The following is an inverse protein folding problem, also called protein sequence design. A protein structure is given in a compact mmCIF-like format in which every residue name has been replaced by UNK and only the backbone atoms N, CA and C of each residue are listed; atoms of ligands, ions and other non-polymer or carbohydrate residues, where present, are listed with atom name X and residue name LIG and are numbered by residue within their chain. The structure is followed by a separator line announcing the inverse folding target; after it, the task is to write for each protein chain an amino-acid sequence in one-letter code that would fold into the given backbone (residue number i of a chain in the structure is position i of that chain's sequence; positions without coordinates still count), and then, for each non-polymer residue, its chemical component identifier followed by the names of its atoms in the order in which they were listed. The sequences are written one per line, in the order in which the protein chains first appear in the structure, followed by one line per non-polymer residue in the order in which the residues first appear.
data_IF_095185182864
#
_entry.id   IF_095185182864
#
_cell.length_a   1.000
_cell.length_b   1.000
_cell.length_c   1.000
_cell.angle_alpha   90.00
_cell.angle_beta   90.00
_cell.angle_gamma   90.00
#
_symmetry.space_group_name_H-M   'P 1'
#
loop_
_entity.id
_entity.type
_entity.pdbx_description
1 polymer ?
#
# COMPACT_ATOMS: atom_id res chain seq x y z
N UNK A 1 -36.05 -17.04 25.87
CA UNK A 1 -34.46 -17.45 26.60
C UNK A 1 -33.19 -16.85 25.50
N UNK A 2 -33.40 -15.93 24.91
CA UNK A 2 -32.65 -15.72 23.61
C UNK A 2 -31.47 -14.57 23.38
N UNK A 3 -32.02 -13.49 24.31
CA UNK A 3 -31.14 -12.19 24.26
C UNK A 3 -29.86 -12.46 25.27
N UNK A 4 -29.65 -12.85 25.72
CA UNK A 4 -28.61 -13.34 27.07
C UNK A 4 -27.35 -13.63 26.44
N UNK A 5 -27.67 -14.68 25.01
CA UNK A 5 -25.92 -14.84 24.91
C UNK A 5 -25.28 -13.80 23.20
N UNK A 6 -26.30 -13.02 22.94
CA UNK A 6 -25.25 -11.99 22.00
C UNK A 6 -24.35 -11.12 22.67
N UNK A 7 -24.90 -10.47 24.18
CA UNK A 7 -23.86 -9.74 25.04
C UNK A 7 -23.15 -10.30 24.97
N UNK A 8 -22.61 -11.52 25.63
CA UNK A 8 -21.41 -12.05 26.00
C UNK A 8 -20.33 -12.24 25.00
N UNK A 9 -20.74 -12.78 23.89
CA UNK A 9 -20.31 -12.96 22.58
C UNK A 9 -19.46 -11.07 21.72
N UNK A 10 -20.36 -10.49 22.28
CA UNK A 10 -19.91 -9.33 21.88
C UNK A 10 -18.64 -8.89 22.90
N UNK A 11 -18.92 -9.23 24.57
CA UNK A 11 -17.70 -8.96 25.27
C UNK A 11 -16.52 -9.53 25.26
N UNK A 12 -16.30 -10.42 24.40
CA UNK A 12 -15.01 -11.38 24.15
C UNK A 12 -14.12 -10.32 22.88
N UNK A 13 -15.20 -10.16 22.12
CA UNK A 13 -14.21 -9.29 21.01
C UNK A 13 -14.64 -7.62 21.61
N UNK A 14 -14.63 -7.33 22.41
CA UNK A 14 -14.33 -6.17 23.55
C UNK A 14 -12.87 -6.17 24.19
N UNK A 15 -12.59 -7.66 24.82
CA UNK A 15 -11.58 -7.81 25.80
C UNK A 15 -10.63 -8.66 24.77
N UNK A 16 -10.71 -9.11 23.55
CA UNK A 16 -9.45 -9.32 22.49
C UNK A 16 -9.06 -7.65 22.33
N UNK A 17 -8.63 -6.86 22.97
CA UNK A 17 -7.72 -6.32 22.48
C UNK A 17 -6.25 -6.69 21.95
N UNK A 18 -6.57 -6.71 20.43
CA UNK A 18 -5.70 -6.88 19.78
C UNK A 18 -4.49 -5.30 20.58
N UNK A 19 -4.02 -5.64 21.01
CA UNK A 19 -3.06 -4.57 21.11
C UNK A 19 -2.32 -4.80 19.48
N UNK A 20 -2.28 -3.72 18.89
CA UNK A 20 -1.73 -2.99 17.93
C UNK A 20 -0.27 -3.33 19.04
N UNK A 21 0.31 -4.43 18.66
CA UNK A 21 1.98 -4.80 19.45
C UNK A 21 2.88 -3.43 19.33
N UNK A 22 2.98 -3.00 20.31
CA UNK A 22 4.10 -1.66 20.22
C UNK A 22 5.30 -1.61 19.71
N UNK A 23 5.99 -2.69 18.72
CA UNK A 23 7.18 -3.13 18.72
C UNK A 23 7.34 -2.94 17.12
N UNK A 24 6.73 -2.78 16.20
CA UNK A 24 6.69 -1.68 15.11
C UNK A 24 7.12 0.20 15.13
N UNK A 25 8.55 0.50 15.37
CA UNK A 25 9.16 1.76 15.41
C UNK A 25 8.62 2.13 14.25
N UNK A 26 7.50 2.70 13.69
CA UNK A 26 6.95 3.16 12.67
C UNK A 26 7.35 4.53 12.29
N UNK A 27 8.55 4.31 12.09
CA UNK A 27 9.39 5.80 11.14
C UNK A 27 8.91 5.38 9.72
N UNK A 28 7.82 5.77 9.15
CA UNK A 28 7.43 5.56 8.36
C UNK A 28 8.03 6.04 6.83
N UNK A 29 8.56 5.88 5.70
CA UNK A 29 8.83 6.61 4.56
C UNK A 29 7.41 5.93 3.68
N UNK A 30 6.73 7.07 3.01
CA UNK A 30 5.70 6.36 2.20
C UNK A 30 5.86 7.60 1.13
N UNK A 31 5.32 7.99 0.03
CA UNK A 31 4.88 8.28 -0.89
C UNK A 31 2.97 8.00 -1.01
N UNK A 32 2.44 8.78 -0.45
CA UNK A 32 1.22 8.92 -0.53
C UNK A 32 0.42 10.15 -1.83
N UNK A 33 -0.40 9.36 -2.49
CA UNK A 33 -1.41 10.58 -3.55
C UNK A 33 -2.88 10.41 -2.94
N UNK A 34 -3.40 11.66 -2.84
CA UNK A 34 -5.00 11.48 -2.32
C UNK A 34 -5.71 12.04 -3.39
N UNK A 35 -6.69 11.00 -3.97
CA UNK A 35 -7.84 11.86 -4.63
C UNK A 35 -9.32 11.81 -3.97
N UNK A 36 -8.85 13.17 -4.34
CA UNK A 36 -10.73 13.69 -3.81
C UNK A 36 -11.41 14.23 -4.44
N UNK A 37 -12.97 12.74 -4.30
CA UNK A 37 -13.83 13.80 -5.07
C UNK A 37 -14.83 14.72 -4.83
N UNK A 38 -14.99 15.75 -5.38
CA UNK A 38 -15.63 17.06 -5.24
C UNK A 38 -16.85 16.96 -6.44
N UNK A 39 -17.25 16.28 -6.49
CA UNK A 39 -18.33 16.01 -7.79
C UNK A 39 -19.96 16.47 -7.11
N UNK A 40 -20.82 16.41 -8.07
CA UNK A 40 -22.61 16.92 -7.52
C UNK A 40 -22.44 15.69 -6.85
N UNK A 41 -22.21 14.42 -6.77
CA UNK A 41 -23.32 13.86 -5.88
C UNK A 41 -22.94 13.22 -4.76
N UNK A 42 -21.61 13.84 -4.26
CA UNK A 42 -21.16 13.73 -3.14
C UNK A 42 -22.01 14.83 -2.16
N UNK A 43 -22.08 15.93 -2.68
CA UNK A 43 -22.61 17.13 -1.32
C UNK A 43 -21.87 17.54 -1.28
N UNK A 44 -22.00 19.03 -0.25
CA UNK A 44 -21.20 20.25 -0.15
C UNK A 44 -21.18 19.81 1.57
N UNK A 45 -22.11 18.81 1.83
CA UNK A 45 -21.93 18.40 3.81
C UNK A 45 -20.85 17.01 3.61
N UNK A 46 -21.11 15.95 2.88
CA UNK A 46 -20.03 14.96 2.41
C UNK A 46 -19.17 15.43 2.14
N UNK A 47 -18.57 16.20 1.53
CA UNK A 47 -17.16 16.81 0.69
C UNK A 47 -16.66 17.53 1.93
N UNK A 48 -17.12 18.23 3.10
CA UNK A 48 -16.78 19.00 4.00
C UNK A 48 -16.15 17.54 5.01
N UNK A 49 -17.01 16.63 5.55
CA UNK A 49 -16.52 15.52 6.30
C UNK A 49 -15.47 15.09 5.34
N UNK A 50 -15.18 14.71 4.03
CA UNK A 50 -13.84 14.30 3.49
C UNK A 50 -13.00 15.27 3.72
N UNK A 51 -13.35 16.04 3.74
CA UNK A 51 -11.76 17.67 3.67
C UNK A 51 -11.26 17.30 5.32
N UNK A 52 -12.22 17.15 6.29
CA UNK A 52 -11.81 16.74 7.49
C UNK A 52 -11.28 15.86 7.80
N UNK A 53 -11.41 14.29 7.11
CA UNK A 53 -11.34 13.51 6.97
C UNK A 53 -9.53 13.38 6.39
N UNK A 54 -9.57 14.45 5.43
CA UNK A 54 -8.13 13.61 4.77
C UNK A 54 -7.28 14.86 5.36
N UNK A 55 -7.46 15.92 6.13
CA UNK A 55 -6.70 17.16 7.34
C UNK A 55 -6.75 16.19 8.73
N UNK A 56 -7.17 15.38 8.83
CA UNK A 56 -6.93 14.26 10.29
C UNK A 56 -5.65 13.17 9.70
N UNK A 57 -5.66 12.63 8.72
CA UNK A 57 -5.30 11.85 7.85
C UNK A 57 -3.79 12.59 8.28
N UNK A 58 -3.63 13.68 6.99
CA UNK A 58 -2.05 14.11 7.36
C UNK A 58 -1.73 14.74 8.48
N UNK A 59 -2.72 15.00 9.51
CA UNK A 59 -2.40 15.93 11.01
C UNK A 59 -1.08 14.62 11.24
N UNK A 60 -1.72 13.45 11.39
CA UNK A 60 -0.82 12.30 12.35
C UNK A 60 0.36 11.45 11.13
N UNK A 61 0.60 11.90 9.99
CA UNK A 61 1.27 11.48 9.62
C UNK A 61 2.40 12.36 9.74
N UNK A 62 3.87 11.71 9.59
CA UNK A 62 5.32 12.23 9.82
C UNK A 62 5.30 13.02 8.40
N UNK A 63 4.90 13.92 7.55
CA UNK A 63 5.38 14.20 6.21
C UNK A 63 6.79 15.46 6.60
N UNK A 64 7.06 14.86 5.84
CA UNK A 64 8.53 15.33 5.50
C UNK A 64 9.96 14.95 4.20
N UNK A 65 10.67 15.66 3.99
CA UNK A 65 11.42 14.98 2.96
C UNK A 65 12.14 13.86 2.87
N UNK A 66 12.27 13.45 3.98
CA UNK A 66 12.55 12.07 4.13
C UNK A 66 12.02 11.07 4.77
N UNK A 67 10.09 11.56 5.11
CA UNK A 67 9.47 10.53 5.50
C UNK A 67 8.41 10.31 4.85
N UNK A 68 7.31 10.97 4.64
CA UNK A 68 5.79 10.66 4.06
C UNK A 68 5.59 11.81 3.22
N UNK A 69 5.66 11.36 2.23
CA UNK A 69 5.46 12.64 0.95
C UNK A 69 3.86 12.62 0.43
N UNK A 70 3.49 13.62 0.61
CA UNK A 70 1.83 13.93 0.56
C UNK A 70 1.83 14.68 -0.75
N UNK A 71 0.90 13.94 -2.14
CA UNK A 71 0.39 14.92 -2.74
C UNK A 71 -1.52 14.69 -3.03
N UNK A 72 -1.82 15.98 -3.09
CA UNK A 72 -3.59 16.04 -2.97
C UNK A 72 -3.98 16.39 -4.53
N UNK A 73 -4.77 15.28 -4.85
CA UNK A 73 -5.67 16.34 -6.35
C UNK A 73 -7.32 16.56 -5.95
N UNK A 74 -7.82 17.09 -6.24
CA UNK A 74 -8.89 17.32 -6.30
C UNK A 74 -9.45 16.79 -7.20
N UNK A 75 -10.82 16.10 -7.62
CA UNK A 75 -11.74 16.01 -8.56
C UNK A 75 -13.10 16.62 -9.21
N UNK A 76 -13.91 16.65 -9.78
CA UNK A 76 -15.00 16.57 -10.11
C UNK A 76 -14.90 16.17 -11.87
N UNK A 77 -15.89 17.25 -12.59
CA UNK A 77 -15.53 17.03 -14.11
C UNK A 77 -14.40 17.26 -14.68
N UNK A 78 -12.95 17.52 -13.96
CA UNK A 78 -11.53 18.05 -14.55
C UNK A 78 -10.69 17.61 -12.92
N UNK A 79 -9.65 17.42 -12.98
CA UNK A 79 -8.95 16.84 -12.14
C UNK A 79 -7.69 18.15 -11.69
N UNK A 80 -7.71 18.73 -10.62
CA UNK A 80 -7.01 19.74 -10.21
C UNK A 80 -5.94 19.20 -8.81
N UNK A 81 -4.79 19.41 -9.46
CA UNK A 81 -3.56 19.17 -8.82
C UNK A 81 -3.56 20.32 -7.46
N UNK A 82 -4.35 20.35 -6.72
CA UNK A 82 -4.18 21.01 -5.59
C UNK A 82 -3.06 21.15 -4.36
N UNK A 83 -2.18 20.42 -4.25
CA UNK A 83 -0.76 20.10 -3.53
C UNK A 83 0.02 19.14 -4.47
N UNK A 84 1.22 19.03 -4.63
CA UNK A 84 2.12 18.33 -5.19
C UNK A 84 3.35 18.21 -4.22
N UNK A 85 4.34 17.26 -3.97
CA UNK A 85 4.64 17.21 -2.80
C UNK A 85 6.32 17.56 -3.36
N UNK A 86 7.16 18.81 -2.93
CA UNK A 86 8.12 18.86 -3.22
C UNK A 86 9.31 18.61 -2.28
N UNK A 87 10.57 18.19 -2.75
CA UNK A 87 11.67 17.71 -2.01
C UNK A 87 12.23 19.24 -1.63
N UNK A 88 12.07 20.15 -1.89
CA UNK A 88 13.11 21.33 -1.55
C UNK A 88 12.20 22.12 -0.08
N UNK A 89 11.06 21.51 0.32
CA UNK A 89 10.73 21.95 1.47
C UNK A 89 10.49 22.40 2.87
N UNK A 90 10.44 22.79 3.73
CA UNK A 90 10.71 23.52 4.57
C UNK A 90 9.94 22.48 5.66
N UNK A 91 10.32 22.17 7.13
CA UNK A 91 9.23 21.83 8.37
C UNK A 91 8.21 22.04 8.24
N UNK A 92 7.30 23.25 7.78
CA UNK A 92 5.91 23.85 7.64
C UNK A 92 5.31 23.02 6.20
N UNK A 93 5.45 21.48 5.73
CA UNK A 93 5.02 21.56 4.96
C UNK A 93 3.82 20.31 5.09
N UNK A 94 3.54 20.52 5.69
CA UNK A 94 2.05 19.18 6.71
C UNK A 94 1.09 20.76 7.01
N UNK A 95 1.81 21.49 7.81
CA UNK A 95 0.99 22.55 7.99
C UNK A 95 -0.05 23.09 6.44
N UNK A 96 0.83 23.87 5.65
CA UNK A 96 0.82 23.81 4.47
C UNK A 96 -0.52 22.98 3.10
N UNK A 97 -0.18 21.63 3.57
CA UNK A 97 -1.22 20.55 3.20
C UNK A 97 -2.54 20.96 3.67
N UNK A 98 -2.56 20.78 5.17
CA UNK A 98 -3.95 21.06 5.72
C UNK A 98 -4.10 22.21 5.25
N UNK A 99 -3.48 23.50 5.33
CA UNK A 99 -4.31 24.45 4.86
C UNK A 99 -5.02 24.84 3.55
N UNK A 100 -4.01 23.86 2.44
CA UNK A 100 -4.72 23.51 1.44
C UNK A 100 -6.07 22.87 1.12
N UNK A 101 -6.38 21.80 2.18
CA UNK A 101 -7.29 20.51 2.40
C UNK A 101 -8.62 21.76 2.58
N UNK A 102 -8.16 22.35 3.87
CA UNK A 102 -9.15 23.53 4.26
C UNK A 102 -9.64 24.63 3.59
N UNK A 103 -8.94 25.17 2.60
CA UNK A 103 -9.32 25.28 1.45
C UNK A 103 -9.71 24.92 0.13
N UNK A 104 -9.69 24.02 -0.12
CA UNK A 104 -10.47 23.67 -0.99
C UNK A 104 -12.35 23.63 -0.80
N UNK A 105 -12.89 24.40 -2.35
CA UNK A 105 -13.57 24.96 -2.37
C UNK A 105 -14.76 23.39 -3.44
N UNK A 106 -15.76 23.50 -2.41
CA UNK A 106 -17.12 22.57 -3.29
C UNK A 106 -17.95 23.49 -4.33
N UNK A 107 -17.66 22.85 -5.88
CA UNK A 107 -18.09 22.82 -7.30
C UNK A 107 -18.68 22.41 -8.08
N UNK A 108 -18.78 21.31 -7.36
CA UNK A 108 -19.83 19.67 -7.65
C UNK A 108 -18.87 19.85 -9.38
N UNK A 109 -20.48 19.35 -9.98
CA UNK A 109 -19.89 18.51 -11.27
C UNK A 109 -19.84 17.62 -11.77
N UNK A 110 -19.13 16.92 -12.99
CA UNK A 110 -19.19 15.30 -12.53
C UNK A 110 -18.14 14.70 -12.23
N UNK A 111 -18.42 13.35 -12.42
CA UNK A 111 -17.14 12.28 -11.39
C UNK A 111 -16.27 11.64 -12.68
N UNK A 112 -15.09 12.61 -12.83
CA UNK A 112 -13.74 11.96 -13.57
C UNK A 112 -13.23 10.90 -13.09
N UNK A 113 -13.10 9.98 -12.32
CA UNK A 113 -12.61 9.53 -11.35
C UNK A 113 -11.38 8.70 -12.63
N UNK A 114 -11.73 8.21 -13.35
CA UNK A 114 -10.24 7.64 -14.66
C UNK A 114 -9.22 8.45 -14.89
N UNK A 115 -9.83 9.27 -15.14
CA UNK A 115 -8.95 10.48 -15.49
C UNK A 115 -8.09 11.25 -14.07
N UNK A 116 -8.42 11.25 -12.81
CA UNK A 116 -8.22 11.01 -11.68
C UNK A 116 -7.08 10.15 -11.20
N UNK A 117 -7.45 8.77 -11.45
CA UNK A 117 -6.26 7.94 -11.48
C UNK A 117 -5.01 7.83 -12.16
N UNK A 118 -5.39 8.30 -13.95
CA UNK A 118 -4.52 8.52 -14.61
C UNK A 118 -3.80 9.81 -14.72
N UNK A 119 -4.29 10.37 -14.02
CA UNK A 119 -3.20 12.09 -13.44
C UNK A 119 -2.26 11.36 -11.90
N UNK A 120 -2.99 10.77 -11.14
CA UNK A 120 -2.40 10.01 -10.03
C UNK A 120 -0.80 9.53 -10.67
N UNK A 121 -1.05 8.44 -11.65
CA UNK A 121 0.27 7.82 -12.14
C UNK A 121 0.98 8.93 -12.84
N UNK A 122 0.47 9.96 -13.04
CA UNK A 122 1.32 10.91 -14.09
C UNK A 122 2.27 11.50 -12.87
N UNK A 123 1.29 11.82 -11.52
CA UNK A 123 1.98 12.82 -10.28
C UNK A 123 2.87 11.42 -9.71
N UNK A 124 2.41 10.29 -9.51
CA UNK A 124 3.86 9.19 -9.51
C UNK A 124 5.04 9.33 -9.56
N UNK A 125 4.80 9.12 -11.50
CA UNK A 125 6.06 8.96 -11.87
C UNK A 125 6.92 10.56 -11.49
N UNK A 126 6.46 11.58 -11.69
CA UNK A 126 7.00 12.54 -11.58
C UNK A 126 7.91 12.97 -10.36
N UNK A 127 6.74 12.86 -9.11
CA UNK A 127 7.20 13.14 -7.29
C UNK A 127 7.57 12.09 -7.04
N UNK A 128 6.79 10.88 -7.06
CA UNK A 128 7.59 9.51 -6.25
C UNK A 128 8.97 9.35 -6.12
N UNK A 129 9.58 8.84 -5.12
CA UNK A 129 10.43 8.28 -4.96
C UNK A 129 10.96 6.88 -5.74
N UNK A 130 12.41 6.76 -6.39
CA UNK A 130 12.32 5.67 -7.52
C UNK A 130 12.50 4.52 -6.92
N UNK A 131 12.15 3.35 -7.55
CA UNK A 131 12.21 1.77 -6.99
C UNK A 131 13.41 1.91 -5.92
N UNK A 132 14.45 1.78 -6.42
CA UNK A 132 15.99 1.99 -6.04
C UNK A 132 15.85 2.13 -3.85
N UNK A 133 15.14 3.60 -4.00
CA UNK A 133 14.81 3.83 -2.55
C UNK A 133 14.04 3.12 -1.83
N UNK A 134 13.48 1.63 -2.34
CA UNK A 134 12.35 1.14 -1.81
C UNK A 134 11.18 1.60 -0.59
N UNK A 135 10.81 2.62 -1.39
CA UNK A 135 9.48 3.22 -0.46
C UNK A 135 8.41 2.93 -1.10
N UNK A 136 7.56 2.21 -0.08
CA UNK A 136 6.05 2.01 -0.57
C UNK A 136 5.28 3.13 -0.94
N UNK A 137 4.51 2.81 -1.66
CA UNK A 137 3.60 3.78 -2.55
C UNK A 137 2.04 3.49 -2.43
N UNK A 138 1.72 4.56 -1.98
CA UNK A 138 0.02 4.29 -2.03
C UNK A 138 -0.79 5.11 -2.46
N UNK A 139 -2.29 5.07 -3.08
CA UNK A 139 -2.80 5.82 -3.49
C UNK A 139 -4.45 5.84 -2.84
N UNK A 140 -5.17 7.04 -2.17
CA UNK A 140 -6.07 6.95 -1.51
C UNK A 140 -7.03 7.65 -2.19
N UNK A 141 -8.40 7.18 -2.77
CA UNK A 141 -9.25 7.73 -3.62
C UNK A 141 -11.07 7.92 -2.63
N UNK A 142 -10.98 9.32 -2.72
CA UNK A 142 -12.42 9.20 -1.82
C UNK A 142 -13.44 8.98 -2.86
N UNK A 143 -14.54 8.72 -2.71
CA UNK A 143 -15.62 8.97 -3.79
C UNK A 143 -16.80 8.68 -3.36
N UNK A 144 -18.24 8.29 -3.83
CA UNK A 144 -19.31 7.45 -3.66
C UNK A 144 -18.97 6.52 -4.89
N UNK A 145 -18.45 6.61 -6.21
CA UNK A 145 -18.55 5.45 -7.12
C UNK A 145 -19.32 6.21 -7.91
N UNK A 146 -19.71 5.91 -9.32
CA UNK A 146 -20.49 6.84 -9.92
C UNK A 146 -19.72 7.30 -10.97
N UNK A 147 -18.05 7.13 -11.47
CA UNK A 147 -17.57 8.16 -12.25
C UNK A 147 -18.49 7.81 -13.72
N UNK A 148 -18.49 9.35 -14.25
CA UNK A 148 -19.14 9.45 -15.40
C UNK A 148 -18.10 8.76 -16.87
N UNK A 149 -16.79 8.17 -16.36
CA UNK A 149 -15.59 7.40 -17.30
C UNK A 149 -15.36 6.15 -16.92
N UNK A 150 -16.65 5.15 -16.49
CA UNK A 150 -16.96 4.24 -15.57
C UNK A 150 -15.57 2.97 -17.04
N UNK A 151 -15.55 3.32 -17.77
CA UNK A 151 -14.68 2.25 -18.60
C UNK A 151 -12.85 2.52 -18.20
N UNK A 152 -12.79 3.74 -17.87
CA UNK A 152 -10.98 4.52 -17.73
C UNK A 152 -10.92 4.39 -16.40
N UNK A 153 -11.73 4.01 -15.67
CA UNK A 153 -11.56 3.55 -14.01
C UNK A 153 -10.92 2.10 -14.16
N UNK A 154 -11.18 1.24 -14.39
CA UNK A 154 -10.50 0.03 -14.45
C UNK A 154 -9.51 0.24 -15.45
N UNK A 155 -9.37 0.40 -16.19
CA UNK A 155 -7.71 0.46 -17.19
C UNK A 155 -6.55 1.23 -16.66
N UNK A 156 -6.64 2.50 -16.06
CA UNK A 156 -6.12 3.26 -15.90
C UNK A 156 -5.92 2.83 -14.24
N UNK A 157 -6.68 1.91 -13.37
CA UNK A 157 -6.52 1.78 -12.12
C UNK A 157 -5.21 0.52 -11.98
N UNK A 158 -5.41 -0.36 -13.29
CA UNK A 158 -4.84 -1.49 -13.66
C UNK A 158 -3.14 -0.91 -13.77
N UNK A 159 -3.49 0.32 -14.75
CA UNK A 159 -1.89 1.32 -15.23
C UNK A 159 -0.97 1.54 -14.21
N UNK A 160 -2.68 1.82 -13.11
CA UNK A 160 -1.34 2.96 -11.88
C UNK A 160 -0.49 1.65 -10.90
N UNK A 161 -1.68 0.61 -10.84
CA UNK A 161 -0.63 -0.73 -9.76
C UNK A 161 0.10 -1.44 -10.57
N UNK A 162 0.47 -1.21 -11.93
CA UNK A 162 1.23 -2.07 -13.18
C UNK A 162 2.50 -1.43 -13.04
N UNK A 163 2.40 0.43 -13.02
CA UNK A 163 3.41 1.28 -13.59
C UNK A 163 4.16 1.89 -12.38
N UNK A 164 3.22 1.87 -10.71
CA UNK A 164 4.18 2.67 -9.82
C UNK A 164 3.94 1.46 -8.97
N UNK A 165 3.15 0.51 -8.98
CA UNK A 165 3.56 -0.70 -7.82
C UNK A 165 2.28 -0.12 -6.55
N UNK A 166 2.00 1.31 -6.50
CA UNK A 166 1.08 1.72 -5.53
C UNK A 166 0.05 0.71 -5.06
N UNK A 167 -0.16 0.45 -3.86
CA UNK A 167 -1.73 0.17 -3.14
C UNK A 167 -2.56 1.36 -3.22
N UNK A 168 -3.76 0.69 -3.95
CA UNK A 168 -4.69 1.52 -4.50
C UNK A 168 -5.99 1.25 -2.90
N UNK A 169 -6.08 2.55 -2.24
CA UNK A 169 -7.46 2.23 -1.13
C UNK A 169 -8.49 2.97 -1.95
N UNK A 170 -9.94 2.33 -1.89
CA UNK A 170 -10.95 2.72 -2.94
C UNK A 170 -11.89 3.27 -1.01
N UNK A 171 -12.15 4.61 -1.01
CA UNK A 171 -13.00 4.94 0.18
C UNK A 171 -14.31 5.43 0.07
N UNK A 172 -15.39 4.86 -0.25
CA UNK A 172 -17.21 5.20 -0.49
C UNK A 172 -17.22 6.54 0.75
N UNK A 173 -17.90 7.17 0.28
CA UNK A 173 -18.67 8.21 0.71
C UNK A 173 -19.73 8.03 0.61
N UNK A 174 -20.84 8.38 1.94
CA UNK A 174 -22.18 8.50 1.75
C UNK A 174 -23.00 7.35 1.31
N UNK A 175 -24.33 7.61 1.14
CA UNK A 175 -25.38 6.85 1.43
C UNK A 175 -25.44 5.50 -0.24
N UNK A 176 -24.93 6.15 -1.29
CA UNK A 176 -25.51 5.79 -2.65
C UNK A 176 -23.69 4.97 -3.49
N UNK A 177 -23.21 4.84 -2.71
CA UNK A 177 -22.05 4.20 -2.87
C UNK A 177 -22.15 2.81 -4.14
N UNK A 178 -21.09 2.78 -5.21
CA UNK A 178 -20.93 2.07 -5.85
C UNK A 178 -19.88 1.04 -5.34
N UNK A 179 -20.17 0.39 -4.88
CA UNK A 179 -19.25 -0.79 -4.53
C UNK A 179 -18.35 -1.29 -5.59
N UNK A 180 -18.87 -1.82 -6.76
CA UNK A 180 -18.08 -2.24 -7.77
C UNK A 180 -17.69 -1.45 -8.38
N UNK A 181 -17.66 -0.25 -8.49
CA UNK A 181 -16.48 0.62 -9.30
C UNK A 181 -15.69 0.66 -8.10
N UNK A 182 -15.74 1.30 -6.95
CA UNK A 182 -14.82 0.87 -6.07
C UNK A 182 -13.83 -0.28 -5.96
N UNK A 183 -14.37 -1.38 -5.97
CA UNK A 183 -13.64 -2.83 -6.35
C UNK A 183 -12.43 -2.19 -7.62
N UNK A 184 -12.91 -2.12 -8.79
CA UNK A 184 -12.28 -1.52 -10.08
C UNK A 184 -10.90 -0.93 -9.62
N UNK A 185 -11.42 0.43 -8.93
CA UNK A 185 -9.97 0.97 -8.70
C UNK A 185 -9.04 0.55 -7.48
N UNK A 186 -9.81 -0.40 -6.51
CA UNK A 186 -8.80 -0.43 -5.10
C UNK A 186 -7.90 -1.67 -5.27
N UNK A 187 -6.64 -2.13 -4.90
CA UNK A 187 -6.21 -3.24 -4.86
C UNK A 187 -6.69 -4.20 -4.01
N UNK A 188 -6.06 -6.16 -4.39
CA UNK A 188 -6.80 -6.80 -3.78
C UNK A 188 -6.45 -7.29 -2.58
N UNK A 189 -6.41 -7.94 -1.38
CA UNK A 189 -8.15 -8.13 -1.27
C UNK A 189 -8.92 -6.84 -1.16
N UNK A 190 -10.05 -7.28 -1.65
CA UNK A 190 -11.15 -5.40 -1.69
C UNK A 190 -11.41 -5.48 0.10
N UNK A 191 -11.78 -6.65 0.85
CA UNK A 191 -12.06 -6.74 2.32
C UNK A 191 -10.80 -5.82 3.12
N UNK A 192 -9.69 -5.66 2.03
CA UNK A 192 -8.74 -4.92 2.84
C UNK A 192 -8.50 -3.36 2.18
N UNK A 193 -9.06 -3.19 1.52
CA UNK A 193 -8.35 -1.58 0.58
C UNK A 193 -9.70 -1.23 -0.26
N UNK A 194 -11.13 -1.70 0.15
CA UNK A 194 -12.40 -1.20 -0.32
C UNK A 194 -12.58 -1.22 0.89
N UNK A 195 -13.19 0.45 1.79
CA UNK A 195 -13.60 0.96 2.54
C UNK A 195 -14.95 1.74 2.40
N UNK A 196 -16.01 1.83 3.52
CA UNK A 196 -17.15 2.51 3.54
C UNK A 196 -17.59 3.53 4.32
N UNK A 197 -17.42 4.36 4.35
CA UNK A 197 -17.83 5.93 5.30
C UNK A 197 -19.46 5.88 5.37
N UNK A 198 -19.77 5.65 6.21
CA UNK A 198 -20.92 5.33 6.79
C UNK A 198 -21.57 7.17 7.65
N UNK A 199 -19.99 7.17 8.42
CA UNK A 199 -20.13 8.57 9.66
C UNK A 199 -18.68 8.84 9.76
N UNK A 200 -18.59 9.75 10.11
CA UNK A 200 -17.14 10.48 10.32
C UNK A 200 -16.13 9.53 11.40
N UNK A 201 -17.37 8.98 12.15
CA UNK A 201 -16.08 7.89 13.11
C UNK A 201 -15.32 6.88 12.76
N UNK A 202 -15.61 6.66 11.18
CA UNK A 202 -15.18 5.71 10.57
C UNK A 202 -13.89 6.02 9.80
N UNK A 203 -13.71 7.48 10.28
CA UNK A 203 -12.42 7.94 9.47
C UNK A 203 -11.14 7.28 10.71
N UNK A 204 -11.15 6.86 11.58
CA UNK A 204 -10.45 6.11 12.53
C UNK A 204 -9.49 4.63 11.78
N UNK A 205 -10.52 4.28 10.91
CA UNK A 205 -10.82 3.01 10.29
C UNK A 205 -9.32 3.38 9.04
N UNK A 206 -10.07 4.03 8.18
CA UNK A 206 -9.07 4.76 7.35
C UNK A 206 -7.72 4.65 7.23
N UNK A 207 -7.59 5.41 9.02
CA UNK A 207 -6.01 6.31 9.37
C UNK A 207 -5.82 5.11 9.81
N UNK A 208 -6.28 4.00 10.55
CA UNK A 208 -5.70 3.05 10.73
C UNK A 208 -4.91 1.93 9.98
N UNK A 209 -5.45 2.01 8.66
CA UNK A 209 -5.31 1.16 7.75
C UNK A 209 -4.13 1.99 6.77
N UNK A 210 -4.28 3.04 6.68
CA UNK A 210 -3.12 3.64 5.93
C UNK A 210 -1.86 3.70 6.86
N UNK A 211 -1.99 3.95 8.55
CA UNK A 211 -0.72 4.07 9.42
C UNK A 211 -0.29 2.27 9.28
N UNK A 212 -1.25 1.42 8.99
CA UNK A 212 -0.91 -0.50 8.49
C UNK A 212 -0.07 -0.51 7.21
N UNK A 213 -0.46 0.79 6.12
CA UNK A 213 0.24 0.71 5.35
C UNK A 213 1.59 1.19 5.20
N UNK A 214 1.45 2.56 5.68
CA UNK A 214 3.04 3.14 5.95
C UNK A 214 3.70 2.27 6.40
N UNK A 215 3.48 1.28 7.31
CA UNK A 215 4.23 0.55 8.35
C UNK A 215 4.44 -1.10 7.23
N UNK A 216 3.46 -1.43 6.76
CA UNK A 216 3.83 -3.34 6.43
C UNK A 216 3.23 -3.24 5.00
N UNK A 217 2.93 -1.89 4.01
CA UNK A 217 2.69 -2.34 2.46
C UNK A 217 4.19 -3.16 2.02
N UNK A 218 4.31 -3.88 1.63
CA UNK A 218 5.50 -4.13 0.69
C UNK A 218 6.16 -3.01 -0.60
N UNK A 219 7.36 -2.72 -0.09
CA UNK A 219 8.18 -2.32 -0.99
C UNK A 219 8.69 -3.37 -2.28
N UNK A 220 8.43 -2.66 -3.60
CA UNK A 220 8.39 -2.76 -4.91
C UNK A 220 9.90 -3.04 -4.84
N UNK A 221 10.57 -4.08 -5.47
CA UNK A 221 11.74 -4.64 -5.55
C UNK A 221 11.63 -5.62 -6.72
N UNK A 222 12.74 -4.72 -8.36
CA UNK A 222 12.94 -5.70 -9.57
C UNK A 222 13.31 -6.25 -9.83
N UNK A 223 12.92 -7.32 -10.36
CA UNK A 223 14.17 -8.37 -10.71
C UNK A 223 15.68 -8.14 -10.95
N UNK A 224 16.24 -8.58 -10.30
CA UNK A 224 17.95 -8.42 -10.88
C UNK A 224 18.51 -7.16 -10.30
N UNK A 225 18.19 -5.78 -9.59
CA UNK A 225 18.50 -5.20 -8.55
C UNK A 225 19.25 -5.55 -7.81
N UNK A 226 20.37 -4.65 -6.97
CA UNK A 226 20.84 -5.03 -5.53
C UNK A 226 20.55 -4.11 -4.95
N UNK A 227 19.75 -4.36 -4.30
CA UNK A 227 19.41 -3.29 -2.94
C UNK A 227 19.99 -3.14 -1.59
N UNK A 228 20.32 -2.41 -1.25
CA UNK A 228 20.93 -2.14 0.40
C UNK A 228 19.88 -1.64 1.36
N UNK A 229 20.06 -2.40 2.45
CA UNK A 229 18.75 -2.14 3.77
C UNK A 229 19.36 -2.34 4.77
N UNK A 230 18.30 -1.89 5.73
CA UNK A 230 18.73 -2.38 7.62
C UNK A 230 17.45 -2.24 8.11
N UNK A 231 17.13 -3.74 8.74
CA UNK A 231 16.21 -3.68 9.67
C UNK A 231 16.65 -4.15 11.08
N UNK A 232 15.61 -3.21 11.75
CA UNK A 232 16.00 -3.16 13.53
C UNK A 232 15.51 -5.12 13.84
N UNK A 233 16.16 -4.79 15.35
CA UNK A 233 15.67 -6.48 15.75
C UNK A 233 14.53 -6.54 16.61
N UNK A 234 13.92 -8.12 15.85
CA UNK A 234 12.37 -8.20 15.94
C UNK A 234 11.46 -6.96 15.11
N UNK A 235 12.05 -6.53 14.10
CA UNK A 235 10.86 -5.78 13.02
C UNK A 235 11.14 -6.19 11.85
N UNK A 236 10.13 -5.84 10.86
CA UNK A 236 10.51 -6.71 9.43
C UNK A 236 10.05 -5.76 8.38
N UNK A 237 11.21 -5.83 7.43
CA UNK A 237 11.04 -5.09 6.13
C UNK A 237 9.84 -6.27 5.27
N UNK A 238 8.99 -5.73 3.94
CA UNK A 238 8.57 -6.37 3.60
C UNK A 238 8.81 -6.08 1.86
N UNK A 239 9.08 -6.65 1.25
CA UNK A 239 9.21 -6.61 -0.41
C UNK A 239 8.24 -7.19 -1.67
N UNK A 240 7.41 -6.72 -2.15
CA UNK A 240 6.47 -7.43 -3.27
C UNK A 240 7.60 -7.37 -4.47
N UNK A 241 7.64 -8.20 -5.03
CA UNK A 241 7.80 -8.13 -7.10
C UNK A 241 6.90 -8.19 -8.13
N UNK A 242 6.53 -8.31 -9.33
CA UNK A 242 5.58 -7.89 -10.09
C UNK A 242 5.99 -9.62 -11.24
N UNK A 243 5.08 -10.56 -10.89
CA UNK A 243 5.64 -11.86 -12.13
C UNK A 243 4.57 -11.50 -12.94
N UNK A 244 3.66 -10.76 -12.96
CA UNK A 244 3.21 -10.12 -14.57
C UNK A 244 4.30 -10.19 -16.10
N UNK A 245 3.57 -11.25 -16.50
CA UNK A 245 4.41 -10.90 -18.06
C UNK A 245 5.09 -12.55 -18.20
N UNK A 246 5.13 -13.13 -16.90
CA UNK A 246 6.65 -14.28 -16.75
C UNK A 246 5.59 -15.66 -17.18
N UNK A 247 5.59 -16.03 -18.15
CA UNK A 247 5.40 -17.18 -18.94
C UNK A 247 5.62 -18.23 -19.35
N UNK A 248 6.11 -18.79 -17.82
CA UNK A 248 6.06 -20.57 -18.79
C UNK A 248 4.75 -21.53 -17.71
N UNK A 249 4.40 -22.20 -18.72
CA UNK A 249 3.14 -23.45 -18.43
C UNK A 249 3.74 -23.97 -17.08
N UNK A 250 5.14 -24.33 -17.11
CA UNK A 250 5.37 -25.19 -15.70
C UNK A 250 5.92 -24.60 -14.40
N UNK A 251 5.71 -23.08 -14.36
CA UNK A 251 6.06 -22.40 -13.80
C UNK A 251 7.75 -21.86 -13.46
N UNK A 252 8.11 -21.44 -12.19
CA UNK A 252 9.74 -21.57 -12.53
C UNK A 252 10.27 -20.39 -10.92
N UNK A 253 11.18 -20.14 -10.90
CA UNK A 253 12.03 -20.20 -9.50
C UNK A 253 12.40 -18.29 -9.17
N UNK A 254 11.71 -18.07 -8.39
CA UNK A 254 12.09 -16.97 -7.65
C UNK A 254 14.28 -17.31 -6.77
N UNK A 255 14.62 -16.48 -7.38
CA UNK A 255 16.53 -16.66 -6.56
C UNK A 255 16.12 -15.44 -5.56
N UNK A 256 16.36 -15.62 -4.46
CA UNK A 256 17.23 -14.29 -3.58
C UNK A 256 18.22 -14.92 -3.45
N UNK A 257 19.55 -13.79 -3.24
CA UNK A 257 20.56 -13.76 -2.93
C UNK A 257 20.55 -12.93 -1.70
N UNK A 258 20.97 -13.15 -0.84
CA UNK A 258 21.01 -12.23 0.46
C UNK A 258 23.08 -11.89 1.29
N UNK A 259 23.18 -10.98 1.06
CA UNK A 259 24.45 -10.65 1.88
C UNK A 259 24.16 -9.77 2.55
N UNK A 260 24.93 -10.53 4.22
CA UNK A 260 25.06 -10.28 5.86
C UNK A 260 26.18 -8.75 5.38
N UNK A 261 26.44 -7.77 6.24
CA UNK A 261 27.81 -6.98 6.05
C UNK A 261 27.12 -6.94 7.70
N UNK A 262 26.42 -6.95 8.62
CA UNK A 262 25.95 -6.65 10.08
C UNK A 262 24.72 -7.43 10.51
N UNK A 263 25.16 -8.34 11.39
CA UNK A 263 23.81 -8.95 12.39
C UNK A 263 23.27 -10.50 11.09
N UNK A 264 22.37 -10.48 11.20
CA UNK A 264 21.70 -11.67 10.63
C UNK A 264 20.07 -11.46 10.69
N UNK A 265 19.37 -12.30 9.40
CA UNK A 265 18.03 -11.94 9.14
C UNK A 265 17.34 -13.58 8.93
N UNK A 266 15.77 -13.15 9.26
CA UNK A 266 15.33 -14.48 8.98
C UNK A 266 14.23 -13.91 7.67
N UNK A 267 14.60 -14.44 6.87
CA UNK A 267 13.67 -14.71 5.44
C UNK A 267 12.36 -15.41 5.68
N UNK A 268 11.41 -14.84 4.83
CA UNK A 268 9.74 -15.48 4.98
C UNK A 268 9.78 -15.10 3.36
N UNK A 269 9.02 -15.85 2.61
CA UNK A 269 8.31 -15.71 1.12
C UNK A 269 6.88 -16.34 1.39
N UNK A 270 6.41 -16.04 0.15
CA UNK A 270 5.17 -16.22 -0.43
C UNK A 270 4.26 -15.33 -1.56
N UNK A 271 3.64 -16.61 -2.05
CA UNK A 271 2.86 -16.14 -3.27
C UNK A 271 1.56 -15.31 -3.55
N UNK A 272 1.05 -15.43 -2.17
CA UNK A 272 -0.14 -15.32 -1.54
C UNK A 272 -0.49 -14.20 -0.56
N UNK A 273 0.23 -14.42 0.58
CA UNK A 273 0.37 -13.15 1.34
C UNK A 273 1.38 -12.28 1.55
N UNK A 274 0.64 -10.97 1.41
CA UNK A 274 1.42 -9.88 1.01
C UNK A 274 2.95 -9.35 1.94
N UNK A 275 2.51 -9.95 3.25
CA UNK A 275 3.20 -9.51 4.76
C UNK A 275 3.64 -11.30 5.04
N UNK A 276 4.55 -11.52 4.64
CA UNK A 276 4.56 -13.08 5.16
C UNK A 276 5.70 -13.18 6.71
N UNK A 277 4.66 -13.57 7.55
CA UNK A 277 5.71 -13.52 9.24
C UNK A 277 6.25 -14.96 9.45
N UNK A 278 6.68 -15.20 10.39
CA UNK A 278 6.86 -16.19 11.45
C UNK A 278 4.99 -16.35 11.99
N UNK A 279 4.29 -16.04 12.44
CA UNK A 279 3.06 -16.24 12.51
C UNK A 279 2.20 -16.54 11.27
N UNK A 280 2.59 -16.59 10.16
CA UNK A 280 1.73 -16.87 9.11
C UNK A 280 1.54 -18.10 9.02
N UNK A 281 2.24 -19.15 10.06
CA UNK A 281 2.44 -20.70 9.75
C UNK A 281 1.39 -21.82 9.34
N UNK A 282 0.27 -21.25 9.16
CA UNK A 282 -0.82 -22.22 8.99
C UNK A 282 -1.41 -22.11 6.91
N UNK A 283 -0.51 -20.89 6.67
CA UNK A 283 -0.63 -20.93 5.31
C UNK A 283 1.19 -21.28 4.51
N UNK A 284 1.04 -22.05 3.47
CA UNK A 284 2.17 -22.32 2.64
C UNK A 284 3.47 -21.55 3.12
N UNK A 285 4.43 -21.50 3.53
CA UNK A 285 5.22 -20.34 3.70
C UNK A 285 6.54 -21.06 3.70
N UNK A 286 7.64 -20.42 3.60
CA UNK A 286 8.86 -21.35 3.31
C UNK A 286 9.92 -19.99 4.14
N UNK A 287 10.52 -20.72 5.50
CA UNK A 287 11.27 -19.97 6.51
C UNK A 287 12.69 -20.31 6.35
N UNK A 288 13.63 -19.30 5.85
CA UNK A 288 15.07 -19.79 6.33
C UNK A 288 15.55 -18.32 7.15
N UNK A 289 16.77 -19.48 7.93
CA UNK A 289 17.57 -18.40 8.59
C UNK A 289 19.31 -17.88 7.65
N UNK A 290 19.49 -16.58 7.55
CA UNK A 290 20.54 -16.05 6.98
C UNK A 290 21.59 -15.31 7.80
N UNK A 291 22.68 -16.02 8.20
CA UNK A 291 23.30 -15.16 9.09
C UNK A 291 24.88 -15.35 8.80
N UNK A 292 25.30 -15.32 7.21
CA UNK A 292 26.87 -15.59 6.88
C UNK A 292 27.23 -14.13 6.43
N UNK A 293 28.50 -14.01 6.16
CA UNK A 293 28.99 -12.74 5.58
C UNK A 293 29.20 -13.19 4.12
N UNK A 294 28.82 -14.17 3.73
CA UNK A 294 29.10 -15.15 2.48
C UNK A 294 27.59 -14.42 1.97
N UNK A 295 27.41 -14.62 0.50
CA UNK A 295 26.58 -14.79 -0.22
C UNK A 295 25.49 -15.98 0.06
N UNK A 296 24.61 -15.98 0.46
CA UNK A 296 23.24 -16.89 0.95
C UNK A 296 22.34 -16.78 -0.20
N UNK A 297 22.00 -17.81 -0.54
CA UNK A 297 21.32 -18.41 -2.42
C UNK A 297 19.81 -19.01 -1.38
N UNK A 298 18.68 -18.66 -1.65
CA UNK A 298 17.56 -19.22 -1.52
C UNK A 298 16.69 -18.80 -3.00
N UNK A 299 16.04 -20.47 -3.28
CA UNK A 299 15.12 -20.64 -4.53
C UNK A 299 13.74 -21.17 -3.82
N UNK A 300 13.04 -20.09 -4.57
CA UNK A 300 11.60 -20.68 -4.41
C UNK A 300 10.64 -21.04 -6.13
N UNK A 301 10.49 -22.03 -5.29
CA UNK A 301 9.03 -22.51 -7.04
C UNK A 301 8.02 -21.59 -6.82
N UNK A 302 7.72 -20.69 -8.08
CA UNK A 302 7.13 -20.44 -8.61
C UNK A 302 5.47 -20.80 -9.64
N UNK A 303 4.42 -21.29 -8.38
CA UNK A 303 3.20 -21.79 -9.47
C UNK A 303 3.23 -20.94 -11.12
N UNK A 304 2.53 -21.87 -11.82
CA UNK A 304 2.16 -21.40 -13.12
C UNK A 304 1.06 -20.15 -12.35
N UNK A 305 0.70 -19.20 -13.22
CA UNK A 305 -0.21 -18.12 -13.45
C UNK A 305 -0.54 -17.06 -11.61
N UNK A 306 0.87 -16.97 -11.45
CA UNK A 306 1.68 -16.40 -10.30
C UNK A 306 1.82 -14.76 -10.49
N UNK A 307 1.04 -14.20 -9.78
CA UNK A 307 1.55 -12.79 -10.50
C UNK A 307 2.32 -12.05 -9.36
N UNK A 308 2.10 -12.44 -8.88
CA UNK A 308 3.34 -11.26 -7.62
C UNK A 308 3.96 -12.52 -6.91
N UNK A 309 5.47 -12.17 -6.34
CA UNK A 309 5.79 -12.64 -5.35
C UNK A 309 6.73 -11.47 -4.33
N UNK A 310 6.49 -11.91 -2.82
CA UNK A 310 6.22 -11.12 -1.28
C UNK A 310 7.33 -12.20 -0.54
N UNK A 311 8.17 -10.75 -0.19
CA UNK A 311 9.45 -11.39 1.12
C UNK A 311 9.49 -10.53 1.57
N UNK A 312 9.85 -11.19 3.10
CA UNK A 312 10.41 -9.96 4.48
C UNK A 312 11.53 -10.81 5.01
N UNK A 313 12.03 -9.82 5.56
CA UNK A 313 13.26 -10.06 6.50
C UNK A 313 12.98 -9.43 8.22
N UNK A 314 13.15 -10.37 8.93
CA UNK A 314 13.06 -10.15 10.09
C UNK A 314 14.61 -9.71 10.45
N UNK A 315 14.56 -8.65 10.94
CA UNK A 315 15.93 -8.56 12.34
C UNK A 315 16.03 -9.24 13.35
N UNK A 316 17.21 -9.77 13.65
CA UNK A 316 17.48 -11.13 14.95
C UNK A 316 18.52 -10.35 15.97
N UNK A 317 19.24 -9.40 15.43
CA UNK A 317 20.43 -8.52 15.87
C UNK A 317 20.04 -7.03 16.11
N UNK A 318 20.81 -6.73 16.96
CA UNK A 318 20.12 -5.31 17.31
C UNK A 318 20.28 -4.22 16.05
N UNK A 319 21.43 -4.58 15.31
CA UNK A 319 21.56 -3.77 13.51
C UNK A 319 21.84 -5.01 12.82
N UNK A 320 20.66 -4.73 12.00
CA UNK A 320 20.83 -5.69 11.19
C UNK A 320 21.27 -5.24 9.21
N UNK A 321 22.16 -5.22 8.99
CA UNK A 321 22.66 -4.52 7.64
C UNK A 321 23.05 -5.67 6.43
N UNK A 322 22.00 -5.21 4.95
CA UNK A 322 22.58 -5.95 4.10
C UNK A 322 21.94 -5.59 2.51
N UNK A 323 22.28 -6.70 1.98
CA UNK A 323 22.06 -6.55 0.07
C UNK A 323 21.44 -7.84 -0.03
N UNK A 324 20.45 -7.29 -0.56
CA UNK A 324 20.09 -8.54 -1.80
C UNK A 324 19.23 -8.13 -2.72
N UNK A 325 19.14 -9.08 -3.63
CA UNK A 325 19.17 -9.65 -4.95
C UNK A 325 17.91 -10.47 -5.44
N UNK A 326 16.50 -10.45 -6.09
CA UNK A 326 15.94 -11.36 -6.12
C UNK A 326 15.70 -11.24 -7.97
N UNK A 327 15.97 -12.75 -8.34
CA UNK A 327 15.86 -13.20 -9.47
C UNK A 327 15.14 -14.02 -9.89
N UNK A 328 14.36 -13.88 -11.33
CA UNK A 328 13.58 -14.59 -12.19
C UNK A 328 14.08 -15.79 -12.90
N UNK A 329 14.18 -17.16 -12.61
CA UNK A 329 14.40 -18.10 -13.82
C UNK A 329 13.28 -19.01 -14.24
N UNK A 330 12.90 -19.00 -15.43
CA UNK A 330 11.67 -19.91 -15.79
C UNK A 330 11.76 -21.26 -16.46
N UNK A 331 11.24 -21.89 -15.77
CA UNK A 331 11.53 -23.77 -15.95
C UNK A 331 10.71 -23.65 -17.88
N UNK A 332 11.81 -23.92 -18.54
CA UNK A 332 10.75 -23.97 -19.69
C UNK A 332 11.25 -25.74 -20.16
N UNK A 333 10.71 -26.61 -20.76
CA UNK A 333 10.36 -27.76 -21.54
C UNK A 333 11.58 -28.21 -21.45
N UNK A 334 12.84 -27.40 -22.66
CA UNK A 334 14.45 -28.00 -22.67
C UNK A 334 14.98 -28.36 -21.00
N UNK A 335 15.09 -27.40 -19.98
CA UNK A 335 15.84 -27.67 -19.00
C UNK A 335 15.60 -28.81 -18.24
N UNK A 336 14.50 -29.60 -18.53
CA UNK A 336 14.39 -30.77 -17.91
C UNK A 336 15.12 -32.27 -19.01
N UNK A 337 16.31 -32.19 -18.85
CA UNK A 337 17.02 -33.44 -19.13
C UNK A 337 17.98 -34.46 -18.39
#
# INVERSE_FOLDING_TARGET
MFFKNYILTLLIILNSGQQINSQTTCQTVLDLIILLDGSGSIGSASFAQAKTAVADLISRLNVGPHKVHVSLLRYSSTVENSYIFNKVGSNQMKDQIIKVVNGLQYNGGGTATGEAIQRARSVCDAACRNSEELVPRAVVLFTDGHSNSASLVKTESELLRDRTQAVVFSVGIGSGINIQELQLSASQPYSKYVLQLSNYLQLTQVINQITLIACNVPAFNEPGVVYKNEVEKDTYQFYQMSLKGFRSGLGGFVEIAVNMTQGYVQVFTSTTEPNPTSDNSKKKLVQRRIATTMTDIYMEYIPPNTEKFYSSFKGSSNINQYTFVTTLTSLNDANIG
#
